data_IF_419593390166
#
_entry.id   IF_419593390166
#
_cell.length_a   1.000
_cell.length_b   1.000
_cell.length_c   1.000
_cell.angle_alpha   90.00
_cell.angle_beta   90.00
_cell.angle_gamma   90.00
#
_symmetry.space_group_name_H-M   'P 1'
#
loop_
_entity.id
_entity.type
_entity.pdbx_description
1 polymer ?
#
# COMPACT_ATOMS: atom_id res chain seq x y z
N UNK A 1 7.61 -11.61 12.10
CA UNK A 1 6.85 -11.02 13.61
C UNK A 1 5.85 -11.18 13.27
N UNK A 2 4.87 -12.27 13.69
CA UNK A 2 3.36 -11.94 13.61
C UNK A 2 2.55 -10.84 13.75
N UNK A 3 1.69 -11.21 12.75
CA UNK A 3 1.11 -9.47 12.51
C UNK A 3 0.34 -9.79 14.60
N UNK A 4 0.09 -8.02 14.92
CA UNK A 4 -0.68 -7.94 15.91
C UNK A 4 -2.38 -7.68 15.72
N UNK A 5 -2.53 -8.70 16.05
CA UNK A 5 -4.07 -9.13 15.88
C UNK A 5 -4.99 -8.64 17.16
N UNK A 6 -5.65 -7.75 17.22
CA UNK A 6 -6.13 -6.99 17.89
C UNK A 6 -7.81 -7.87 18.97
N UNK A 7 -8.35 -8.73 17.96
CA UNK A 7 -9.32 -9.81 18.08
C UNK A 7 -9.46 -10.50 16.76
N UNK A 8 -10.35 -11.53 16.90
CA UNK A 8 -10.79 -12.69 16.20
C UNK A 8 -12.03 -13.27 16.43
N UNK A 9 -12.42 -13.57 15.42
CA UNK A 9 -14.20 -14.67 15.28
C UNK A 9 -13.90 -15.88 14.69
N UNK A 10 -14.30 -16.72 15.01
CA UNK A 10 -14.26 -17.66 14.20
C UNK A 10 -16.06 -18.60 14.10
N UNK A 11 -16.20 -18.24 12.51
CA UNK A 11 -17.60 -19.57 12.63
C UNK A 11 -17.59 -20.52 13.36
N UNK A 12 -19.13 -20.99 13.84
CA UNK A 12 -18.58 -21.84 14.71
C UNK A 12 -18.85 -23.69 14.04
N UNK A 13 -18.81 -23.14 12.28
CA UNK A 13 -18.92 -24.61 11.72
C UNK A 13 -17.67 -24.58 10.79
N UNK A 14 -16.78 -23.55 10.90
CA UNK A 14 -15.51 -23.43 10.35
C UNK A 14 -15.53 -22.80 9.23
N UNK A 15 -16.54 -22.34 9.16
CA UNK A 15 -16.70 -22.06 7.70
C UNK A 15 -16.70 -20.55 6.94
N UNK A 16 -15.56 -19.55 8.00
CA UNK A 16 -15.23 -18.29 7.30
C UNK A 16 -14.38 -18.35 9.51
N UNK A 17 -13.07 -17.32 9.14
CA UNK A 17 -12.64 -16.45 10.04
C UNK A 17 -12.16 -15.18 9.69
N UNK A 18 -12.36 -14.35 10.76
CA UNK A 18 -11.50 -12.49 10.27
C UNK A 18 -11.10 -12.10 11.43
N UNK A 19 -10.05 -11.42 11.53
CA UNK A 19 -9.15 -10.96 12.66
C UNK A 19 -8.75 -9.80 12.23
N UNK A 20 -8.73 -8.94 13.22
CA UNK A 20 -8.42 -7.13 12.92
C UNK A 20 -7.12 -6.98 13.88
N UNK A 21 -6.20 -6.37 12.40
CA UNK A 21 -5.16 -5.68 12.97
C UNK A 21 -5.18 -4.00 12.87
N UNK A 22 -4.29 -3.58 13.56
CA UNK A 22 -4.36 -1.99 13.78
C UNK A 22 -3.95 -1.64 12.13
N UNK A 23 -3.96 -0.59 12.04
CA UNK A 23 -3.52 0.35 10.90
C UNK A 23 -3.03 1.36 11.60
N UNK A 24 -2.08 2.47 10.57
CA UNK A 24 -1.53 3.63 11.55
C UNK A 24 -2.61 4.96 11.23
N UNK A 25 -3.79 4.60 10.72
CA UNK A 25 -4.99 5.52 10.82
C UNK A 25 -6.13 5.15 11.71
N UNK A 26 -5.41 4.71 12.86
CA UNK A 26 -6.38 4.90 13.74
C UNK A 26 -7.76 3.63 13.54
N UNK A 27 -8.03 3.45 13.09
CA UNK A 27 -9.13 2.26 12.12
C UNK A 27 -8.28 0.87 12.50
N UNK A 28 -9.35 -0.47 12.39
CA UNK A 28 -9.05 -1.79 12.63
C UNK A 28 -8.40 -2.33 10.96
N UNK A 29 -8.04 -2.90 10.23
CA UNK A 29 -8.24 -3.80 9.27
C UNK A 29 -8.87 -4.94 9.37
N UNK A 30 -9.24 -5.13 8.45
CA UNK A 30 -10.26 -6.87 8.15
C UNK A 30 -9.57 -7.62 7.61
N UNK A 31 -8.74 -9.05 8.35
CA UNK A 31 -8.22 -10.14 6.97
C UNK A 31 -9.10 -11.18 7.32
N UNK A 32 -8.99 -11.70 6.35
CA UNK A 32 -9.93 -12.78 6.14
C UNK A 32 -11.50 -12.92 5.90
N UNK A 33 -12.29 -14.06 5.83
CA UNK A 33 -13.67 -13.67 5.53
C UNK A 33 -14.55 -15.23 5.38
N UNK A 34 -15.54 -15.38 4.66
CA UNK A 34 -15.92 -16.58 4.69
C UNK A 34 -15.35 -17.25 3.61
N UNK A 35 -15.58 -19.07 4.22
CA UNK A 35 -15.48 -19.76 2.82
C UNK A 35 -16.07 -19.70 1.31
N UNK A 36 -16.16 -19.64 0.32
CA UNK A 36 -17.00 -19.53 -1.20
C UNK A 36 -17.70 -20.98 -0.73
N UNK A 37 -19.12 -20.88 -0.83
CA UNK A 37 -19.88 -21.45 -1.39
C UNK A 37 -21.22 -20.88 -0.81
N UNK A 38 -22.46 -21.53 -0.55
CA UNK A 38 -23.86 -20.91 -0.71
C UNK A 38 -24.20 -20.10 0.47
N UNK A 39 -23.64 -20.37 1.51
CA UNK A 39 -23.61 -19.34 2.67
C UNK A 39 -22.96 -18.71 3.14
N UNK A 40 -22.00 -18.42 2.39
CA UNK A 40 -20.40 -17.49 2.53
C UNK A 40 -21.06 -15.59 2.40
N UNK A 41 -22.35 -15.55 1.95
CA UNK A 41 -22.72 -14.30 2.13
C UNK A 41 -23.12 -13.59 3.85
N UNK A 42 -24.03 -14.74 3.83
CA UNK A 42 -24.42 -14.89 5.83
C UNK A 42 -23.40 -14.84 6.43
N UNK A 43 -22.40 -15.91 5.82
CA UNK A 43 -21.52 -15.99 7.36
C UNK A 43 -20.42 -14.30 6.88
N UNK A 44 -20.34 -14.51 6.14
CA UNK A 44 -19.16 -13.20 6.36
C UNK A 44 -20.15 -11.87 6.66
N UNK A 45 -21.14 -11.80 6.51
CA UNK A 45 -21.90 -10.57 7.01
C UNK A 45 -22.30 -10.84 8.76
N UNK A 46 -22.33 -12.07 9.35
CA UNK A 46 -22.21 -12.01 10.61
C UNK A 46 -20.90 -11.79 11.06
N UNK A 47 -20.12 -12.42 10.96
CA UNK A 47 -18.93 -11.50 11.24
C UNK A 47 -18.43 -10.50 11.31
N UNK A 48 -18.09 -9.80 10.36
CA UNK A 48 -18.57 -8.61 9.86
C UNK A 48 -19.07 -7.88 10.58
N UNK A 49 -20.83 -7.96 11.04
CA UNK A 49 -21.62 -7.69 12.40
C UNK A 49 -20.63 -7.43 13.78
N UNK A 50 -20.28 -8.91 14.27
CA UNK A 50 -19.52 -8.77 15.66
C UNK A 50 -18.13 -8.41 15.29
N UNK A 51 -17.73 -8.62 14.15
CA UNK A 51 -16.36 -7.07 14.25
C UNK A 51 -16.91 -5.34 14.64
N UNK A 52 -17.80 -5.04 13.94
CA UNK A 52 -18.06 -4.25 13.54
C UNK A 52 -18.70 -3.63 15.07
N UNK A 53 -19.01 -4.45 16.23
CA UNK A 53 -19.59 -3.93 17.86
C UNK A 53 -18.20 -3.78 18.34
N UNK A 54 -17.06 -3.99 18.29
CA UNK A 54 -16.31 -2.76 18.68
C UNK A 54 -15.98 -1.74 18.66
N UNK A 55 -16.47 -0.84 17.97
CA UNK A 55 -17.20 0.37 17.71
C UNK A 55 -15.56 1.33 17.15
N UNK A 56 -14.88 0.09 16.68
CA UNK A 56 -13.80 1.06 16.27
C UNK A 56 -13.86 0.98 14.29
N UNK A 57 -13.51 2.46 13.71
CA UNK A 57 -13.91 2.03 12.04
C UNK A 57 -12.75 1.29 11.85
N UNK A 58 -13.88 -0.03 10.80
CA UNK A 58 -12.93 -1.00 10.27
C UNK A 58 -13.01 -0.57 8.25
N UNK A 59 -11.83 -1.07 7.66
CA UNK A 59 -11.49 -1.06 6.73
C UNK A 59 -11.03 -2.77 5.99
N UNK A 60 -12.04 -3.11 4.72
CA UNK A 60 -11.60 -4.46 4.33
C UNK A 60 -11.45 -4.03 2.67
N UNK A 61 -10.80 -5.40 2.48
CA UNK A 61 -10.64 -5.68 0.93
C UNK A 61 -12.10 -6.29 0.51
N UNK A 62 -12.47 -5.91 -0.86
CA UNK A 62 -13.52 -6.99 -0.82
C UNK A 62 -12.81 -7.49 -2.14
N UNK A 63 -12.26 -8.57 -2.10
CA UNK A 63 -11.25 -9.86 -2.83
C UNK A 63 -12.62 -10.59 -3.67
N UNK A 64 -13.82 -10.77 -3.55
CA UNK A 64 -14.55 -11.52 -4.17
C UNK A 64 -14.43 -13.07 -3.76
N UNK A 65 -13.71 -13.66 -3.05
CA UNK A 65 -13.51 -14.54 -2.71
C UNK A 65 -13.50 -14.84 -1.71
N UNK A 66 -12.80 -14.29 -0.55
CA UNK A 66 -13.35 -14.63 0.51
C UNK A 66 -14.66 -13.39 1.34
N UNK A 67 -14.16 -12.16 0.87
CA UNK A 67 -15.22 -11.32 1.70
C UNK A 67 -15.58 -10.34 0.24
N UNK A 68 -16.61 -10.75 -0.27
CA UNK A 68 -17.66 -10.30 -1.25
C UNK A 68 -18.22 -8.71 -1.39
N UNK A 69 -17.57 -8.10 -2.25
CA UNK A 69 -17.80 -6.87 -2.10
C UNK A 69 -19.51 -6.12 -2.00
N UNK A 70 -20.65 -7.03 -2.22
CA UNK A 70 -22.18 -6.62 -2.01
C UNK A 70 -22.05 -6.96 -0.82
N UNK A 71 -21.85 -7.63 0.29
CA UNK A 71 -21.88 -8.13 1.43
C UNK A 71 -21.46 -6.93 2.30
N UNK A 72 -20.34 -5.93 1.89
CA UNK A 72 -19.88 -4.49 2.61
C UNK A 72 -20.73 -3.89 2.44
N UNK A 73 -21.37 -3.41 1.08
CA UNK A 73 -22.19 -2.83 0.44
C UNK A 73 -23.64 -3.06 1.31
N UNK A 74 -23.86 -4.18 1.58
CA UNK A 74 -25.46 -4.17 2.33
C UNK A 74 -25.78 -3.87 3.93
N UNK A 75 -24.14 -3.68 3.76
CA UNK A 75 -24.13 -3.88 5.71
C UNK A 75 -23.77 -2.26 5.68
N UNK A 76 -23.78 -1.64 4.48
CA UNK A 76 -23.54 0.28 4.62
C UNK A 76 -21.99 0.49 4.66
N UNK A 77 -20.93 -0.12 4.35
CA UNK A 77 -19.91 0.12 4.24
C UNK A 77 -19.79 1.27 2.82
N UNK A 78 -19.09 1.74 2.92
CA UNK A 78 -18.27 2.86 1.67
C UNK A 78 -16.96 2.33 0.83
N UNK A 79 -17.11 2.20 -0.20
CA UNK A 79 -15.39 1.83 -0.84
C UNK A 79 -14.43 3.82 -0.48
N UNK A 80 -13.80 3.22 0.25
CA UNK A 80 -13.00 4.53 0.44
C UNK A 80 -11.54 4.19 -0.87
N UNK A 81 -11.51 3.24 -0.98
CA UNK A 81 -10.18 3.32 -2.12
C UNK A 81 -9.97 2.21 -2.85
N UNK A 82 -8.66 1.54 -3.30
CA UNK A 82 -8.78 0.10 -3.68
C UNK A 82 -7.04 0.16 -3.63
N UNK A 83 -6.74 -1.28 -4.07
CA UNK A 83 -5.72 -1.96 -3.83
C UNK A 83 -5.58 -1.78 -5.53
N UNK A 84 -4.55 -1.53 -6.30
CA UNK A 84 -4.50 -1.94 -7.41
C UNK A 84 -3.12 -2.34 -8.14
N UNK A 85 -2.77 -3.04 -8.87
CA UNK A 85 -1.30 -3.91 -9.39
C UNK A 85 -1.18 -3.43 -10.76
N UNK A 86 -0.09 -2.57 -10.89
CA UNK A 86 0.21 -1.72 -12.08
C UNK A 86 0.94 -2.97 -13.03
N UNK A 87 1.10 -3.03 -14.21
CA UNK A 87 1.99 -3.74 -15.05
C UNK A 87 2.34 -3.49 -16.19
N UNK A 88 3.84 -3.03 -16.49
CA UNK A 88 4.19 -1.95 -18.00
C UNK A 88 5.34 -2.04 -18.10
N UNK A 89 6.07 -1.78 -19.35
CA UNK A 89 7.44 -1.17 -19.70
C UNK A 89 7.91 -0.40 -18.15
N UNK A 90 9.12 -0.14 -17.98
CA UNK A 90 9.76 0.45 -17.65
C UNK A 90 9.23 1.99 -17.73
N UNK A 91 8.74 2.90 -17.33
CA UNK A 91 8.12 4.31 -17.59
C UNK A 91 9.56 5.21 -17.23
N UNK A 92 9.15 6.08 -18.02
CA UNK A 92 10.19 7.17 -18.08
C UNK A 92 9.56 8.40 -17.65
N UNK A 93 8.82 8.90 -16.67
CA UNK A 93 8.01 9.99 -16.48
C UNK A 93 9.29 11.22 -17.06
N UNK A 94 8.95 12.28 -17.54
CA UNK A 94 9.41 13.65 -17.84
C UNK A 94 8.84 14.50 -16.26
N UNK A 95 9.99 14.58 -15.85
CA UNK A 95 9.91 15.27 -14.51
C UNK A 95 11.01 16.08 -13.94
N UNK A 96 10.71 16.87 -13.08
CA UNK A 96 12.05 17.26 -12.58
C UNK A 96 11.69 17.14 -10.67
N UNK A 97 13.09 17.26 -9.96
CA UNK A 97 13.09 17.48 -8.64
C UNK A 97 12.54 18.55 -8.26
N UNK A 98 11.58 18.30 -6.97
CA UNK A 98 10.93 20.01 -6.48
C UNK A 98 12.10 20.96 -6.21
N UNK A 99 12.22 21.96 -6.14
CA UNK A 99 13.27 22.79 -5.24
C UNK A 99 13.47 22.50 -3.56
N UNK A 100 15.01 22.45 -3.03
CA UNK A 100 14.86 21.67 -1.91
C UNK A 100 14.95 20.74 -1.42
N UNK A 101 14.65 19.85 -2.34
CA UNK A 101 14.16 18.00 -2.40
C UNK A 101 15.97 17.71 -3.14
N UNK A 102 16.20 16.57 -2.48
CA UNK A 102 17.48 15.62 -3.02
C UNK A 102 16.48 14.52 -2.74
N UNK A 103 16.90 13.60 -4.34
CA UNK A 103 16.78 11.87 -4.07
C UNK A 103 17.72 11.49 -4.04
N UNK A 104 18.22 9.97 -3.41
CA UNK A 104 19.26 9.42 -2.77
C UNK A 104 18.97 7.95 -3.35
N UNK A 105 19.63 6.92 -3.64
CA UNK A 105 19.39 5.21 -3.37
C UNK A 105 19.21 5.50 -1.65
N UNK A 106 18.14 4.51 -1.57
CA UNK A 106 18.05 3.68 -0.44
C UNK A 106 19.25 3.65 0.48
N UNK A 107 20.15 2.81 0.06
CA UNK A 107 21.45 2.73 0.37
C UNK A 107 22.05 3.67 1.03
N UNK A 108 21.46 4.84 0.68
CA UNK A 108 22.90 6.11 0.89
C UNK A 108 21.97 6.75 2.02
N UNK A 109 20.76 6.32 2.49
CA UNK A 109 20.10 7.02 3.49
C UNK A 109 20.59 7.21 4.58
N UNK A 110 20.97 8.73 5.64
CA UNK A 110 22.02 8.68 6.53
C UNK A 110 21.49 7.69 7.97
N UNK A 111 20.21 7.80 7.91
CA UNK A 111 19.83 6.53 9.24
C UNK A 111 18.77 6.04 9.63
N UNK A 112 18.11 5.31 10.46
CA UNK A 112 16.85 4.74 10.42
C UNK A 112 16.06 5.68 10.53
N UNK A 113 16.43 7.05 11.11
CA UNK A 113 15.38 8.21 11.35
C UNK A 113 14.62 8.18 10.44
N UNK A 114 15.62 8.87 9.52
CA UNK A 114 15.46 9.62 8.34
C UNK A 114 14.53 8.03 7.07
N UNK A 115 15.10 6.83 7.44
CA UNK A 115 14.03 6.23 6.90
C UNK A 115 12.63 5.81 7.24
N UNK A 116 12.44 6.01 8.66
CA UNK A 116 11.31 6.30 9.24
C UNK A 116 10.57 6.89 8.79
N UNK A 117 10.56 8.13 8.81
CA UNK A 117 10.04 9.48 8.17
C UNK A 117 9.98 9.13 6.83
N UNK A 118 10.74 8.76 6.02
CA UNK A 118 10.11 8.43 4.82
C UNK A 118 9.25 7.25 4.46
N UNK A 119 9.27 6.18 5.44
CA UNK A 119 8.54 5.30 5.24
C UNK A 119 6.66 5.60 5.99
N UNK A 120 7.03 6.66 6.63
CA UNK A 120 5.68 6.91 7.58
C UNK A 120 4.99 8.20 6.70
N UNK A 121 5.57 8.37 4.97
CA UNK A 121 4.89 9.07 4.42
C UNK A 121 3.57 8.21 3.64
N UNK A 122 3.09 7.30 4.07
CA UNK A 122 2.31 6.43 3.95
C UNK A 122 1.50 6.30 4.81
N UNK A 123 1.46 6.42 6.24
CA UNK A 123 0.74 6.70 7.18
C UNK A 123 -0.78 6.71 7.18
N UNK A 124 -1.20 7.73 6.12
CA UNK A 124 -2.58 8.17 6.13
C UNK A 124 -3.20 7.39 4.89
N UNK A 125 -2.08 6.80 4.17
CA UNK A 125 -2.71 5.58 2.71
C UNK A 125 -3.56 4.45 3.46
N UNK A 126 -4.81 4.34 2.56
CA UNK A 126 -5.73 3.17 3.12
C UNK A 126 -4.53 1.79 2.87
N UNK A 127 -4.73 0.71 3.69
CA UNK A 127 -4.01 -0.94 3.17
C UNK A 127 -2.78 -0.36 3.89
N UNK A 128 -2.13 0.35 4.05
CA UNK A 128 -0.94 0.31 4.60
C UNK A 128 -0.86 -0.05 6.25
N UNK A 129 -0.31 -0.84 6.97
CA UNK A 129 0.23 -1.44 8.25
C UNK A 129 1.34 -0.88 8.93
N UNK A 130 1.22 -1.11 10.45
CA UNK A 130 1.99 0.18 11.21
C UNK A 130 3.50 -1.25 10.62
N UNK A 131 4.45 -0.72 10.41
CA UNK A 131 5.95 -0.96 10.08
C UNK A 131 6.49 -0.37 11.53
N UNK A 132 7.02 -1.73 11.90
CA UNK A 132 8.44 -1.94 13.09
C UNK A 132 9.56 -1.39 12.62
N UNK A 133 10.61 -1.20 13.33
CA UNK A 133 11.88 -0.77 13.09
C UNK A 133 12.70 -2.04 12.09
N UNK A 134 12.27 -2.94 12.15
CA UNK A 134 12.72 -3.95 11.66
C UNK A 134 12.70 -3.97 10.44
N UNK A 135 11.64 -3.59 9.74
CA UNK A 135 11.26 -3.69 8.43
C UNK A 135 11.41 -2.41 7.65
N UNK A 136 12.39 -1.65 7.97
CA UNK A 136 12.95 -0.93 7.59
C UNK A 136 14.39 -0.25 7.66
N UNK A 137 14.77 -1.42 8.40
CA UNK A 137 16.49 -1.58 8.15
C UNK A 137 16.99 -1.73 6.76
N UNK A 138 17.89 -1.92 6.30
CA UNK A 138 19.14 -2.39 4.96
C UNK A 138 18.92 -3.05 4.62
N UNK A 139 18.20 -3.55 3.57
CA UNK A 139 17.84 -4.76 2.98
C UNK A 139 16.39 -5.48 3.83
N UNK A 140 15.53 -4.81 4.36
CA UNK A 140 14.39 -5.60 5.18
C UNK A 140 13.10 -5.88 4.00
N UNK A 141 12.88 -7.26 4.30
CA UNK A 141 12.04 -8.06 3.32
C UNK A 141 12.83 -7.97 1.69
N UNK A 142 14.18 -8.59 2.17
CA UNK A 142 14.71 -8.29 0.70
C UNK A 142 14.63 -7.66 -0.52
N UNK A 143 14.20 -6.39 0.00
CA UNK A 143 14.23 -5.03 -0.64
C UNK A 143 15.45 -4.56 -1.52
N UNK A 144 15.83 -4.22 -2.74
CA UNK A 144 16.87 -3.86 -3.01
C UNK A 144 17.48 -2.04 -2.71
N UNK A 145 18.01 -1.99 -1.91
CA UNK A 145 18.38 -0.27 -1.12
C UNK A 145 19.12 0.46 -2.02
N UNK A 146 19.39 -0.04 -3.19
CA UNK A 146 20.54 0.78 -4.34
C UNK A 146 19.83 0.37 -5.76
N UNK A 147 18.64 -0.32 -5.44
CA UNK A 147 17.27 0.43 -6.91
C UNK A 147 16.32 1.38 -6.41
N UNK A 148 16.04 0.91 -4.91
CA UNK A 148 15.10 2.13 -4.11
C UNK A 148 15.79 3.35 -3.60
N UNK A 149 14.88 4.04 -3.81
CA UNK A 149 14.95 5.65 -3.53
C UNK A 149 13.93 5.91 -2.65
N UNK A 150 15.35 7.62 -2.10
CA UNK A 150 14.33 8.05 -0.66
C UNK A 150 14.74 9.69 -1.02
N UNK A 151 13.50 10.57 -0.89
CA UNK A 151 13.54 11.89 -0.51
C UNK A 151 13.71 12.89 0.60
N UNK A 152 14.87 13.62 0.65
CA UNK A 152 15.12 14.36 1.53
C UNK A 152 14.86 15.94 0.99
N UNK A 153 14.05 16.61 2.37
CA UNK A 153 13.94 17.62 2.37
C UNK A 153 15.73 18.88 2.16
N UNK A 154 14.86 19.92 2.48
CA UNK A 154 16.13 20.89 2.77
C UNK A 154 16.87 20.85 4.55
N UNK A 155 16.22 20.27 5.40
CA UNK A 155 16.43 19.89 6.37
C UNK A 155 17.03 18.56 7.01
N UNK A 156 16.97 17.65 5.77
CA UNK A 156 17.67 16.22 5.82
C UNK A 156 16.51 15.45 6.54
N UNK A 157 15.48 15.76 6.64
CA UNK A 157 14.23 14.60 6.64
C UNK A 157 13.36 13.82 5.64
N UNK A 158 13.60 12.76 5.26
CA UNK A 158 12.76 12.20 4.89
C UNK A 158 11.41 12.41 4.10
N UNK A 159 11.26 12.63 3.13
CA UNK A 159 10.23 13.21 2.78
C UNK A 159 9.16 12.68 1.80
N UNK A 160 9.83 11.42 0.91
CA UNK A 160 9.21 10.74 -0.07
C UNK A 160 10.17 9.02 0.09
N UNK A 161 9.86 7.77 0.04
CA UNK A 161 9.93 6.99 -0.78
C UNK A 161 9.69 6.06 -1.79
N UNK A 162 10.55 5.12 -2.46
CA UNK A 162 10.03 4.28 -3.32
C UNK A 162 10.76 2.91 -3.30
N UNK A 163 10.29 2.09 -2.19
CA UNK A 163 11.01 0.75 -1.95
C UNK A 163 11.25 -0.25 -3.75
N UNK A 164 11.88 -0.94 -3.67
CA UNK A 164 12.29 -1.83 -4.95
C UNK A 164 12.53 -3.26 -4.68
N UNK A 165 12.48 -4.21 -5.27
CA UNK A 165 12.69 -5.43 -5.47
C UNK A 165 13.44 -5.88 -7.19
N UNK A 166 14.03 -6.38 -7.38
CA UNK A 166 14.74 -6.69 -8.48
C UNK A 166 14.26 -8.28 -8.78
N UNK A 167 13.76 -8.85 -9.54
CA UNK A 167 13.58 -10.36 -10.64
C UNK A 167 14.28 -10.33 -11.19
N UNK A 168 15.27 -11.10 -11.90
CA UNK A 168 16.15 -10.94 -13.06
C UNK A 168 15.62 -9.83 -14.10
N UNK A 169 14.68 -9.89 -15.11
CA UNK A 169 14.10 -8.57 -16.02
C UNK A 169 13.05 -7.60 -15.65
N UNK A 170 12.29 -7.97 -13.97
CA UNK A 170 11.25 -7.44 -13.37
C UNK A 170 11.48 -6.59 -12.45
N UNK A 171 11.25 -5.24 -12.18
CA UNK A 171 11.40 -4.09 -11.12
C UNK A 171 9.35 -4.49 -10.47
N UNK A 172 9.79 -4.34 -8.91
CA UNK A 172 8.91 -4.47 -8.33
C UNK A 172 8.89 -3.77 -7.21
N UNK A 173 7.50 -2.52 -7.28
CA UNK A 173 8.06 -1.34 -6.26
C UNK A 173 6.60 -1.14 -5.72
N UNK A 174 6.42 -0.38 -4.63
CA UNK A 174 5.00 -0.10 -4.15
C UNK A 174 5.12 1.19 -4.83
N UNK A 175 3.90 1.35 -4.46
CA UNK A 175 3.74 3.22 -5.53
C UNK A 175 4.67 4.23 -4.53
N UNK A 176 5.21 5.46 -4.75
CA UNK A 176 6.25 6.12 -3.90
C UNK A 176 5.09 7.03 -3.45
N UNK A 177 5.28 6.23 -1.69
CA UNK A 177 5.02 7.49 -0.85
C UNK A 177 5.85 8.74 -0.97
N UNK A 178 4.53 9.77 -0.58
CA UNK A 178 5.16 11.06 -0.87
C UNK A 178 4.54 11.62 0.34
N UNK A 179 5.37 12.53 1.06
CA UNK A 179 4.48 13.86 2.59
C UNK A 179 3.51 14.73 2.53
N UNK A 180 2.37 14.47 2.87
CA UNK A 180 0.91 14.70 1.91
C UNK A 180 1.07 16.67 1.84
N UNK A 181 2.27 17.18 1.85
CA UNK A 181 2.35 18.93 1.58
C UNK A 181 3.05 18.78 0.29
N UNK A 182 3.77 17.77 -0.23
CA UNK A 182 4.62 17.35 -1.25
C UNK A 182 3.63 16.75 -2.53
N UNK A 183 2.26 16.12 -1.92
CA UNK A 183 1.95 15.49 -3.32
C UNK A 183 1.57 15.98 -4.08
N UNK A 184 0.87 17.43 -4.53
CA UNK A 184 0.73 18.04 -5.37
C UNK A 184 2.18 18.38 -6.50
N UNK A 185 3.33 18.17 -5.97
CA UNK A 185 4.47 18.66 -6.80
C UNK A 185 4.85 17.01 -7.53
N UNK A 186 5.67 17.23 -8.49
CA UNK A 186 6.56 16.27 -9.55
C UNK A 186 7.42 15.05 -8.73
N UNK A 187 6.88 15.33 -7.38
CA UNK A 187 8.32 14.53 -6.83
C UNK A 187 7.60 13.22 -6.33
N UNK A 188 6.71 12.51 -6.58
CA UNK A 188 6.27 10.94 -7.29
C UNK A 188 7.15 10.80 -8.54
N UNK A 189 6.46 11.65 -9.32
CA UNK A 189 7.39 10.93 -10.87
C UNK A 189 8.71 11.07 -10.83
N UNK A 190 9.43 11.77 -9.91
CA UNK A 190 10.85 11.85 -9.42
C UNK A 190 11.44 10.79 -9.18
N UNK A 191 10.86 10.33 -7.66
CA UNK A 191 11.06 9.06 -7.15
C UNK A 191 10.76 8.06 -8.10
N UNK A 192 9.78 7.66 -9.03
CA UNK A 192 9.83 6.69 -9.88
C UNK A 192 10.35 6.26 -10.90
N UNK A 193 11.00 8.13 -11.84
CA UNK A 193 11.73 7.83 -12.69
C UNK A 193 13.61 7.34 -11.86
N UNK A 194 13.66 7.92 -10.51
CA UNK A 194 15.63 7.30 -9.73
C UNK A 194 14.59 6.30 -10.08
N UNK A 195 14.08 5.23 -9.22
CA UNK A 195 13.84 3.73 -9.62
C UNK A 195 14.18 3.27 -10.51
N UNK A 196 13.96 3.86 -11.39
CA UNK A 196 13.03 2.90 -12.75
C UNK A 196 14.76 2.94 -13.44
N UNK A 197 15.11 4.06 -13.62
CA UNK A 197 16.47 4.31 -14.15
C UNK A 197 17.68 3.65 -13.20
N UNK A 198 17.52 3.88 -12.06
CA UNK A 198 18.31 2.77 -11.55
C UNK A 198 18.29 1.24 -11.65
N UNK A 199 17.19 0.58 -11.74
CA UNK A 199 16.49 -0.44 -12.67
C UNK A 199 17.09 -1.28 -13.83
N UNK A 200 16.90 -0.13 -14.48
CA UNK A 200 17.49 -0.18 -15.91
C UNK A 200 18.93 -0.76 -16.14
N UNK A 201 19.89 -0.14 -15.68
CA UNK A 201 21.11 -0.37 -15.24
C UNK A 201 21.44 -1.64 -14.72
N UNK A 202 20.28 -2.37 -13.83
CA UNK A 202 20.93 -3.68 -13.37
C UNK A 202 20.30 -4.83 -14.18
N UNK A 203 19.76 -4.14 -15.73
CA UNK A 203 19.06 -4.65 -17.00
C UNK A 203 17.31 -5.25 -16.54
N UNK A 204 16.88 -4.71 -15.84
CA UNK A 204 15.26 -4.67 -15.61
C UNK A 204 14.58 -3.90 -16.96
N UNK A 205 13.46 -4.72 -17.65
CA UNK A 205 12.74 -3.91 -18.25
C UNK A 205 11.52 -3.89 -18.30
N UNK A 206 10.80 -4.59 -17.41
CA UNK A 206 9.27 -4.24 -16.91
C UNK A 206 8.91 -3.75 -15.38
N UNK A 207 7.86 -3.24 -15.10
CA UNK A 207 7.38 -3.07 -13.80
C UNK A 207 6.62 -3.91 -13.48
N UNK A 208 5.82 -3.73 -12.09
CA UNK A 208 4.81 -4.41 -11.59
C UNK A 208 4.94 -3.36 -10.29
N UNK A 209 4.06 -2.93 -10.17
CA UNK A 209 3.65 -1.67 -8.76
C UNK A 209 2.62 -1.75 -8.51
N UNK A 210 2.51 -1.74 -7.14
CA UNK A 210 2.00 -1.71 -6.43
C UNK A 210 1.23 -1.23 -5.70
N UNK A 211 0.03 -0.23 -5.32
CA UNK A 211 -0.58 0.86 -5.21
C UNK A 211 -1.74 0.87 -4.45
N UNK A 212 -1.67 1.59 -2.81
CA UNK A 212 -2.60 1.51 -2.28
C UNK A 212 -2.98 2.36 -2.03
N UNK A 213 -4.57 2.58 -1.96
CA UNK A 213 -5.37 3.68 -1.44
C UNK A 213 -4.79 5.45 -2.41
N UNK A 214 -4.04 4.95 -3.57
CA UNK A 214 -3.81 5.82 -4.71
C UNK A 214 -5.06 7.04 -4.94
N UNK A 215 -4.95 8.46 -5.64
CA UNK A 215 -5.93 9.02 -5.95
C UNK A 215 -6.97 8.41 -7.06
N UNK A 216 -7.68 8.90 -7.55
CA UNK A 216 -7.92 9.23 -8.97
C UNK A 216 -7.25 9.60 -9.85
N UNK A 217 -6.55 10.87 -9.57
CA UNK A 217 -4.90 11.63 -9.58
C UNK A 217 -3.85 10.83 -10.25
N UNK A 218 -3.72 9.72 -9.59
CA UNK A 218 -2.76 8.81 -8.70
C UNK A 218 -2.45 8.04 -10.37
N UNK A 219 -4.02 7.54 -9.84
CA UNK A 219 -4.35 5.98 -10.93
C UNK A 219 -4.14 6.50 -12.39
N UNK A 220 -4.54 7.91 -12.78
CA UNK A 220 -4.62 8.43 -13.87
C UNK A 220 -3.21 8.97 -14.29
N UNK A 221 -2.54 9.19 -13.82
CA UNK A 221 -1.00 9.38 -13.96
C UNK A 221 -0.25 8.22 -14.22
N UNK A 222 -0.53 6.66 -13.59
CA UNK A 222 0.07 5.48 -13.55
C UNK A 222 -0.85 5.02 -15.06
N UNK A 223 -1.87 5.40 -15.11
CA UNK A 223 -2.33 4.85 -16.88
C UNK A 223 -1.48 5.84 -17.50
N UNK A 224 -1.45 7.02 -17.71
CA UNK A 224 -0.83 7.85 -18.42
C UNK A 224 0.69 7.83 -18.84
N UNK A 225 1.10 7.00 -17.57
CA UNK A 225 2.69 6.51 -17.40
C UNK A 225 2.71 5.24 -18.95
N UNK A 226 1.81 4.88 -19.64
CA UNK A 226 1.61 3.19 -19.87
C UNK A 226 1.54 2.12 -19.29
N UNK A 227 1.04 1.97 -17.85
CA UNK A 227 0.92 1.26 -17.24
C UNK A 227 -0.15 0.90 -17.47
N UNK A 228 -0.55 -1.00 -17.01
CA UNK A 228 -2.20 -1.44 -17.12
C UNK A 228 -2.24 -1.88 -15.75
N UNK A 229 -3.41 -1.48 -15.32
CA UNK A 229 -4.00 -2.53 -14.04
C UNK A 229 -4.05 -3.61 -14.39
N UNK A 230 -3.97 -4.71 -14.00
CA UNK A 230 -4.28 -5.90 -13.79
C UNK A 230 -4.69 -6.55 -12.79
N UNK A 231 -4.45 -6.12 -11.23
CA UNK A 231 -5.32 -6.46 -10.33
C UNK A 231 -6.24 -5.09 -9.70
N UNK A 232 -7.67 -4.94 -9.49
CA UNK A 232 -8.07 -3.99 -8.72
C UNK A 232 -9.14 -4.79 -7.81
N UNK A 233 -8.83 -3.86 -6.34
CA UNK A 233 -9.54 -4.95 -5.28
C UNK A 233 -10.24 -3.93 -4.30
N UNK A 234 -10.94 -2.99 -4.57
CA UNK A 234 -11.62 -2.57 -4.07
C UNK A 234 -11.74 -2.08 -2.34
N UNK A 235 -11.08 -1.32 -1.34
CA UNK A 235 -11.05 -0.99 -0.33
C UNK A 235 -12.29 -0.35 0.59
N UNK A 236 -13.48 -1.36 1.22
CA UNK A 236 -14.45 -0.44 1.83
C UNK A 236 -13.80 -0.50 3.25
N UNK A 237 -14.95 0.90 3.94
CA UNK A 237 -15.06 1.42 5.25
C UNK A 237 -16.27 1.65 5.43
N UNK A 238 -16.34 0.84 6.99
CA UNK A 238 -17.26 0.86 7.89
C UNK A 238 -17.57 2.63 8.13
N UNK A 239 -19.33 2.95 8.59
CA UNK A 239 -19.13 4.17 9.00
C UNK A 239 -19.08 3.96 10.87
N UNK A 240 -18.50 5.25 11.29
CA UNK A 240 -18.48 4.81 13.24
C UNK A 240 -20.01 5.07 13.51
N UNK A 241 -19.83 3.93 14.32
CA UNK A 241 -21.00 4.23 15.64
C UNK A 241 -21.25 5.11 15.61
#
# INVERSE_FOLDING_TARGET
>A
MLPQFTAAWLAADGAGVIALRRTPRADLEVLGGARPGPQQAEVAAALLRAASATGTPLSAYADDTLLPGHVLQTLGWEQAGQYTEWRGPLPTPETSVPAGVRILPLADAPDLTVRREAQDTYADRLGHTLVSDADIVPGAHEADDRVGHIALDGAGRGVGICRAWLDGDTLTIGSPGIYPDLRHTALRHALLRATCDAARLHGAQRLVMQAWGDTPAETQADTDLGLQAVTVTPIYRSRPA
#
